data_IF_800702609428
#
_entry.id   IF_800702609428
#
_cell.length_a   1.000
_cell.length_b   1.000
_cell.length_c   1.000
_cell.angle_alpha   90.00
_cell.angle_beta   90.00
_cell.angle_gamma   90.00
#
_symmetry.space_group_name_H-M   'P 1'
#
loop_
_entity.id
_entity.type
_entity.pdbx_description
1 polymer ?
#
# COMPACT_ATOMS: atom_id res chain seq x y z
N UNK A 1 1.46 -10.00 -3.96
CA UNK A 1 0.46 -8.72 -3.54
C UNK A 1 1.32 -7.14 -3.12
N UNK A 2 2.14 -7.76 -1.88
CA UNK A 2 3.49 -6.49 -1.46
C UNK A 2 3.91 -5.82 -2.65
N UNK A 3 5.01 -6.34 -3.65
CA UNK A 3 5.38 -5.87 -4.13
C UNK A 3 4.91 -4.82 -5.25
N UNK A 4 3.15 -5.68 -5.86
CA UNK A 4 2.91 -4.62 -6.52
C UNK A 4 2.34 -3.36 -6.02
N UNK A 5 1.76 -3.61 -5.06
CA UNK A 5 1.17 -2.18 -3.98
C UNK A 5 2.31 -1.28 -3.88
N UNK A 6 3.75 -1.73 -3.50
CA UNK A 6 4.60 -1.03 -2.90
C UNK A 6 5.16 -0.32 -4.32
N UNK A 7 5.05 -0.67 -5.34
CA UNK A 7 5.57 -0.74 -6.93
C UNK A 7 4.66 0.66 -7.01
N UNK A 8 3.07 0.48 -6.92
CA UNK A 8 2.41 1.00 -7.58
C UNK A 8 2.54 3.23 -6.45
N UNK A 9 3.12 2.41 -5.28
CA UNK A 9 3.20 3.47 -4.08
C UNK A 9 4.44 4.41 -4.30
N UNK A 10 5.45 3.86 -4.84
CA UNK A 10 6.53 4.45 -5.18
C UNK A 10 6.64 4.92 -5.96
N UNK A 11 5.82 5.41 -6.92
CA UNK A 11 5.61 6.01 -8.49
C UNK A 11 4.71 6.89 -7.98
N UNK A 12 3.37 6.72 -7.26
CA UNK A 12 2.59 7.74 -7.25
C UNK A 12 2.76 8.85 -5.71
N UNK A 13 3.68 8.09 -4.54
CA UNK A 13 3.65 8.49 -3.34
C UNK A 13 2.65 8.59 -2.16
N UNK A 14 1.00 8.72 -2.61
CA UNK A 14 -0.10 8.88 -1.96
C UNK A 14 -1.29 7.98 -2.89
N UNK A 15 -1.88 7.23 -2.30
CA UNK A 15 -2.77 6.74 -3.47
C UNK A 15 -4.03 6.80 -2.50
N UNK A 16 -5.42 6.99 -2.67
CA UNK A 16 -6.39 6.38 -1.50
C UNK A 16 -6.73 5.05 -1.69
N UNK A 17 -7.09 4.74 -0.11
CA UNK A 17 -7.04 3.99 0.32
C UNK A 17 -8.28 2.41 -0.61
N UNK A 18 -9.37 2.99 -1.32
CA UNK A 18 -10.48 2.42 -1.96
C UNK A 18 -9.97 2.31 -3.71
N UNK A 19 -8.73 3.30 -4.13
CA UNK A 19 -8.50 2.92 -5.36
C UNK A 19 -7.06 1.93 -5.62
N UNK A 20 -6.75 1.85 -4.38
CA UNK A 20 -5.27 1.03 -4.23
C UNK A 20 -6.09 -0.34 -4.00
N UNK A 21 -7.02 -0.28 -3.40
CA UNK A 21 -7.94 -1.65 -3.20
C UNK A 21 -8.56 -2.42 -4.85
N UNK A 22 -8.79 -1.48 -5.66
CA UNK A 22 -9.34 -1.66 -6.55
C UNK A 22 -8.43 -2.11 -7.81
N UNK A 23 -7.09 -1.28 -7.83
CA UNK A 23 -6.36 -1.80 -8.43
C UNK A 23 -5.46 -3.04 -8.12
N UNK A 24 -5.33 -3.09 -6.54
CA UNK A 24 -5.37 -4.65 -6.77
C UNK A 24 -6.05 -6.04 -6.81
N UNK A 25 -7.32 -5.59 -6.86
CA UNK A 25 -8.45 -6.54 -7.57
C UNK A 25 -8.31 -6.98 -8.68
N UNK A 26 -7.75 -5.62 -9.61
CA UNK A 26 -8.02 -5.76 -11.46
C UNK A 26 -6.46 -6.93 -11.50
N UNK A 27 -5.35 -6.49 -10.83
CA UNK A 27 -3.82 -6.83 -10.85
C UNK A 27 -4.14 -8.77 -10.83
N UNK A 28 -4.57 -9.24 -9.29
CA UNK A 28 -4.25 -10.47 -8.71
C UNK A 28 -5.47 -11.08 -8.43
N UNK A 29 -5.90 -12.32 -9.04
CA UNK A 29 -6.64 -13.22 -9.03
C UNK A 29 -6.80 -13.32 -7.35
N UNK A 30 -7.66 -13.20 -6.75
CA UNK A 30 -7.82 -13.02 -5.01
C UNK A 30 -7.29 -12.23 -4.47
N UNK A 31 -7.28 -10.72 -5.05
CA UNK A 31 -6.27 -9.92 -4.97
C UNK A 31 -7.34 -9.16 -3.86
N UNK A 32 -8.67 -9.19 -3.71
CA UNK A 32 -9.52 -8.88 -2.45
C UNK A 32 -9.11 -9.36 -0.84
N UNK A 33 -8.72 -10.11 -0.99
CA UNK A 33 -8.29 -10.92 0.10
C UNK A 33 -7.05 -10.77 0.74
N UNK A 34 -5.85 -10.97 0.02
CA UNK A 34 -4.81 -10.45 -0.38
C UNK A 34 -4.27 -9.49 0.22
N UNK A 35 -5.15 -8.43 -0.11
CA UNK A 35 -5.15 -6.93 -0.05
C UNK A 35 -4.20 -6.39 0.94
N UNK A 36 -5.18 -6.22 2.15
CA UNK A 36 -5.13 -6.30 3.49
C UNK A 36 -4.12 -6.79 4.36
N UNK A 37 -3.43 -7.93 4.12
CA UNK A 37 -2.44 -8.98 4.54
C UNK A 37 -1.13 -8.12 4.20
N UNK A 38 -1.32 -7.97 2.41
CA UNK A 38 0.05 -7.31 1.89
C UNK A 38 0.10 -6.13 2.92
N UNK A 39 -0.88 -5.01 2.59
CA UNK A 39 -0.69 -3.87 3.50
C UNK A 39 -0.07 -3.57 4.51
N UNK A 40 -0.64 -4.42 5.50
CA UNK A 40 -0.18 -5.06 7.07
C UNK A 40 1.15 -4.96 6.99
N UNK A 41 1.42 -6.10 5.64
CA UNK A 41 3.08 -6.50 5.67
C UNK A 41 3.50 -5.24 5.12
N UNK A 42 3.45 -4.46 4.73
CA UNK A 42 3.92 -3.04 4.21
C UNK A 42 4.45 -2.17 5.68
N UNK A 43 3.11 -1.87 5.84
CA UNK A 43 2.93 -1.06 7.01
C UNK A 43 4.16 -1.45 8.47
N UNK A 44 4.35 -2.91 8.66
CA UNK A 44 5.05 -3.36 9.45
C UNK A 44 6.60 -3.30 9.49
N UNK A 45 6.79 -3.12 7.90
CA UNK A 45 8.00 -2.96 7.16
C UNK A 45 8.50 -1.60 6.93
N UNK A 46 7.71 -0.41 7.77
CA UNK A 46 7.76 0.96 7.69
C UNK A 46 7.90 1.56 6.58
N UNK A 47 7.40 1.01 5.51
CA UNK A 47 7.66 1.27 4.05
C UNK A 47 6.21 2.02 3.59
N UNK A 48 5.33 2.22 4.25
CA UNK A 48 3.79 3.16 4.13
C UNK A 48 3.41 3.34 5.74
N UNK A 49 2.38 4.69 5.43
CA UNK A 49 1.70 4.99 6.19
C UNK A 49 0.32 5.63 5.79
N UNK A 50 -0.46 4.64 7.03
CA UNK A 50 -1.54 5.40 6.25
C UNK A 50 -2.29 6.95 7.08
N UNK A 51 -3.29 7.34 6.28
CA UNK A 51 -3.57 8.62 6.53
C UNK A 51 -5.02 8.81 6.59
N UNK A 52 -5.46 8.57 7.82
CA UNK A 52 -6.85 8.28 8.43
C UNK A 52 -7.97 9.92 7.88
N UNK A 53 -7.34 11.09 7.75
CA UNK A 53 -7.72 12.41 7.28
C UNK A 53 -8.17 12.15 6.16
N UNK A 54 -7.36 11.21 5.08
CA UNK A 54 -7.95 11.45 3.57
C UNK A 54 -8.36 9.97 3.41
N UNK A 55 -8.18 8.86 3.82
CA UNK A 55 -8.24 7.68 3.44
C UNK A 55 -7.55 7.35 2.58
N UNK A 56 -5.77 7.37 2.95
CA UNK A 56 -5.42 7.06 1.88
C UNK A 56 -3.69 6.62 2.26
N UNK A 57 -2.64 5.94 1.69
CA UNK A 57 -2.21 5.38 1.52
C UNK A 57 -1.04 5.92 1.48
N UNK A 58 0.74 6.07 2.12
CA UNK A 58 1.19 7.35 1.36
C UNK A 58 2.88 5.79 1.63
N UNK A 59 3.14 6.02 0.89
CA UNK A 59 4.76 5.82 0.45
C UNK A 59 6.24 6.57 1.56
N UNK A 60 6.29 5.97 2.53
CA UNK A 60 7.71 6.61 3.27
C UNK A 60 8.58 6.75 3.18
N UNK A 61 8.95 5.37 2.32
CA UNK A 61 10.36 5.19 2.09
C UNK A 61 11.11 3.59 3.34
N UNK A 62 12.20 3.36 3.06
CA UNK A 62 12.49 2.50 4.37
C UNK A 62 13.13 3.99 5.05
N UNK A 63 12.37 3.86 6.59
CA UNK A 63 13.34 4.52 7.78
C UNK A 63 14.36 3.72 8.00
N UNK A 64 15.72 4.31 6.97
CA UNK A 64 16.69 3.95 7.47
C UNK A 64 17.27 5.16 8.59
N UNK A 65 16.44 4.47 9.73
CA UNK A 65 16.66 5.60 10.87
C UNK A 65 17.96 6.63 11.19
N UNK A 66 17.54 7.74 10.83
CA UNK A 66 18.65 8.84 11.69
C UNK A 66 18.45 8.23 12.88
#
# INVERSE_FOLDING_TARGET
MSLLLLSRLKDRRVDEYDVLRKFAKKHVLGGDVLFLPALNFLYLMGLIEYRPKTDAVEYVGPNEAI
#
